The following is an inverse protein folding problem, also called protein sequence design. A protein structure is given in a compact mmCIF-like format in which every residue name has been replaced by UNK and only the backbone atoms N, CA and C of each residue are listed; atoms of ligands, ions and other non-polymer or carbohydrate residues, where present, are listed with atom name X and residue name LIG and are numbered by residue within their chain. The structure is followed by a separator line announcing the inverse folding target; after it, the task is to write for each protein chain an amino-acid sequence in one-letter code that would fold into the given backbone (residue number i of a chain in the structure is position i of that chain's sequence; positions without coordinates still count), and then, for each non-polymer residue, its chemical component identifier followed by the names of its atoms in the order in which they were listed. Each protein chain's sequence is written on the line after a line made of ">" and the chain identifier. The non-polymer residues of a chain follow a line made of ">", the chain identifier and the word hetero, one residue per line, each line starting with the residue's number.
data_IF_162798008284
#
_entry.id   IF_162798008284
#
_cell.length_a   1.000
_cell.length_b   1.000
_cell.length_c   1.000
_cell.angle_alpha   90.00
_cell.angle_beta   90.00
_cell.angle_gamma   90.00
#
_symmetry.space_group_name_H-M   'P 1'
#
loop_
_entity.id
_entity.type
_entity.pdbx_description
1 polymer ?
#
# COMPACT_ATOMS: atom_id res chain seq x y z
N UNK A 1 -19.60 -22.85 79.18
CA UNK A 1 -19.01 -23.60 78.88
C UNK A 1 -19.00 -23.88 77.08
N UNK A 2 -17.50 -23.43 76.87
CA UNK A 2 -16.78 -23.38 75.13
C UNK A 2 -17.15 -24.15 74.08
N UNK A 3 -17.67 -23.16 72.91
CA UNK A 3 -16.60 -23.95 71.47
C UNK A 3 -16.31 -23.36 70.57
N UNK A 4 -15.35 -22.80 70.58
CA UNK A 4 -14.54 -22.28 69.18
C UNK A 4 -14.80 -23.31 68.21
N UNK A 5 -15.15 -22.66 66.60
CA UNK A 5 -14.04 -23.58 65.59
C UNK A 5 -14.43 -22.16 64.37
N UNK A 6 -13.19 -21.87 63.52
CA UNK A 6 -13.09 -21.95 62.21
C UNK A 6 -14.38 -21.37 61.09
N UNK A 7 -14.64 -20.15 60.32
CA UNK A 7 -14.03 -19.79 59.09
C UNK A 7 -13.85 -20.97 58.43
N UNK A 8 -14.79 -19.93 56.97
CA UNK A 8 -14.56 -19.95 55.44
C UNK A 8 -14.87 -19.14 55.02
N UNK A 9 -14.56 -18.35 54.17
CA UNK A 9 -14.61 -17.05 53.75
C UNK A 9 -14.78 -17.58 52.05
N UNK A 10 -15.74 -18.15 51.79
CA UNK A 10 -16.27 -18.54 50.01
C UNK A 10 -16.14 -17.28 49.69
N UNK A 11 -14.36 -16.98 48.55
CA UNK A 11 -14.61 -15.64 47.75
C UNK A 11 -14.94 -16.49 46.24
N UNK A 12 -16.09 -16.21 45.60
CA UNK A 12 -16.40 -16.83 44.49
C UNK A 12 -16.05 -15.62 43.67
N UNK A 13 -14.71 -15.94 43.44
CA UNK A 13 -14.25 -15.24 42.08
C UNK A 13 -14.94 -15.93 40.94
N UNK A 14 -15.95 -15.07 40.14
CA UNK A 14 -16.78 -15.53 38.70
C UNK A 14 -15.52 -15.69 37.54
N UNK A 15 -15.37 -16.69 37.13
CA UNK A 15 -14.50 -16.98 36.18
C UNK A 15 -14.83 -16.13 34.87
N UNK A 16 -14.74 -15.47 34.43
CA UNK A 16 -15.28 -14.80 32.67
C UNK A 16 -14.77 -15.74 32.23
N UNK A 17 -15.85 -16.51 31.46
CA UNK A 17 -14.45 -17.61 30.29
C UNK A 17 -13.69 -16.80 29.52
N UNK A 18 -12.22 -16.85 29.68
CA UNK A 18 -11.55 -16.77 28.31
C UNK A 18 -12.35 -16.85 27.41
N UNK A 19 -12.45 -16.53 26.40
CA UNK A 19 -12.38 -17.42 24.83
C UNK A 19 -11.14 -17.62 24.99
N UNK A 20 -11.00 -18.84 24.32
CA UNK A 20 -10.16 -19.46 24.30
C UNK A 20 -9.78 -19.08 22.53
N UNK A 21 -8.28 -18.11 22.52
CA UNK A 21 -7.76 -17.87 21.08
C UNK A 21 -8.31 -19.40 20.66
N UNK A 22 -9.12 -19.46 19.14
CA UNK A 22 -9.32 -20.64 18.52
C UNK A 22 -8.08 -20.62 17.46
N UNK A 23 -6.97 -21.53 17.41
CA UNK A 23 -6.08 -21.61 17.03
C UNK A 23 -5.94 -21.23 15.29
N UNK A 24 -4.90 -19.69 15.24
CA UNK A 24 -5.08 -18.85 14.13
C UNK A 24 -4.29 -19.59 13.74
N UNK A 25 -3.81 -20.23 12.29
CA UNK A 25 -2.83 -21.25 11.36
C UNK A 25 -1.45 -20.10 11.75
N UNK A 26 -0.01 -20.96 12.77
CA UNK A 26 0.87 -20.22 13.09
C UNK A 26 1.66 -20.19 11.72
N UNK A 27 1.05 -18.98 10.79
CA UNK A 27 1.86 -19.12 9.70
C UNK A 27 3.46 -17.99 9.98
N UNK A 28 4.73 -19.05 9.94
CA UNK A 28 5.33 -17.78 10.20
C UNK A 28 5.93 -16.92 9.19
N UNK A 29 5.69 -15.74 8.98
CA UNK A 29 5.36 -14.76 7.74
C UNK A 29 7.41 -14.79 7.08
N UNK A 30 6.70 -14.65 5.99
CA UNK A 30 8.01 -14.81 4.99
C UNK A 30 7.71 -13.50 4.17
N UNK A 31 9.08 -12.88 4.24
CA UNK A 31 9.23 -11.05 3.86
C UNK A 31 9.33 -11.59 1.93
N UNK A 32 8.39 -11.02 1.70
CA UNK A 32 7.69 -10.94 -0.14
C UNK A 32 9.55 -10.09 -0.54
N UNK A 33 9.87 -10.41 -1.75
CA UNK A 33 10.87 -9.60 -2.76
C UNK A 33 10.01 -8.44 -3.16
N UNK A 34 10.92 -7.44 -2.40
CA UNK A 34 10.40 -5.78 -3.43
C UNK A 34 11.43 -5.16 -4.58
N UNK A 35 10.76 -4.33 -5.16
CA UNK A 35 11.07 -3.46 -5.91
C UNK A 35 12.31 -2.28 -5.90
N UNK A 36 12.51 -1.90 -4.57
CA UNK A 36 13.02 -0.85 -3.76
C UNK A 36 14.08 -1.70 -2.69
N UNK A 37 14.91 -1.58 -3.33
CA UNK A 37 16.33 -2.45 -2.40
C UNK A 37 17.07 -0.70 -2.24
N UNK A 38 17.93 -1.26 -1.04
CA UNK A 38 18.88 -0.21 -0.56
C UNK A 38 18.60 1.44 -0.17
N UNK A 39 18.98 2.30 -0.77
CA UNK A 39 17.94 3.51 -0.90
C UNK A 39 17.13 4.21 -1.47
N UNK A 40 16.47 3.54 -2.13
CA UNK A 40 15.11 3.19 -3.01
C UNK A 40 14.57 3.05 -2.05
N UNK A 41 13.34 3.95 -1.57
CA UNK A 41 12.44 3.98 -0.71
C UNK A 41 11.04 5.29 -0.68
N UNK A 42 10.27 4.97 -1.90
CA UNK A 42 9.56 5.95 -2.34
C UNK A 42 8.29 6.00 -1.33
N UNK A 43 7.57 6.68 -1.10
CA UNK A 43 6.87 7.03 0.09
C UNK A 43 5.54 7.87 -0.47
N UNK A 44 3.92 7.38 0.21
CA UNK A 44 3.22 8.34 -0.29
C UNK A 44 2.84 9.26 1.87
N UNK A 45 2.96 10.24 2.05
CA UNK A 45 3.21 10.82 3.21
C UNK A 45 3.17 10.13 4.51
N UNK A 46 4.70 9.28 4.36
CA UNK A 46 5.29 7.96 5.13
C UNK A 46 5.27 6.79 5.18
N UNK A 47 4.40 6.32 3.93
CA UNK A 47 4.02 5.18 3.59
C UNK A 47 4.42 4.66 2.41
N UNK A 48 5.69 3.51 2.56
CA UNK A 48 6.24 3.03 1.69
C UNK A 48 5.76 1.55 1.45
N UNK A 49 6.27 1.00 0.40
CA UNK A 49 6.00 -0.61 0.55
C UNK A 49 6.24 -1.70 1.30
N UNK A 50 7.16 -1.04 2.57
CA UNK A 50 8.43 -1.42 3.64
C UNK A 50 7.06 -1.14 4.71
N UNK A 51 6.00 -0.45 4.48
CA UNK A 51 5.16 -0.61 5.81
C UNK A 51 4.22 -1.55 5.92
N UNK A 52 3.72 -2.20 6.87
CA UNK A 52 2.34 -2.81 7.59
C UNK A 52 1.29 -2.38 7.68
N UNK A 53 0.19 -3.01 7.57
CA UNK A 53 -0.96 -2.38 8.59
C UNK A 53 -0.94 -1.36 9.15
N UNK A 54 -0.65 -1.89 10.36
CA UNK A 54 -0.57 -1.27 11.78
C UNK A 54 0.70 0.07 11.64
N UNK A 55 1.92 -0.24 11.10
CA UNK A 55 2.31 1.51 10.38
C UNK A 55 1.81 2.07 9.77
N UNK A 56 0.96 2.01 9.09
CA UNK A 56 0.17 2.82 8.14
C UNK A 56 -1.12 3.61 9.12
N UNK A 57 -1.42 2.45 9.76
CA UNK A 57 -2.93 2.96 10.53
C UNK A 57 -1.94 3.96 11.86
N UNK A 58 -1.31 3.93 12.36
CA UNK A 58 -0.46 4.62 13.24
C UNK A 58 -0.09 6.22 12.44
N UNK A 59 0.51 6.13 11.53
CA UNK A 59 0.51 7.30 10.41
C UNK A 59 -0.76 7.91 9.60
N UNK A 60 -1.73 7.03 9.28
CA UNK A 60 -2.83 7.69 9.27
C UNK A 60 -3.46 8.22 10.86
N UNK A 61 -3.93 7.44 11.70
CA UNK A 61 -3.87 8.19 12.95
C UNK A 61 -3.42 9.65 13.86
N UNK A 62 -1.77 9.79 13.35
CA UNK A 62 -1.05 10.74 13.26
C UNK A 62 -1.54 11.98 12.41
N UNK A 63 -1.84 11.80 11.00
CA UNK A 63 -2.21 12.97 10.43
C UNK A 63 -3.77 13.19 10.39
N UNK A 64 -4.35 12.35 11.01
CA UNK A 64 -5.37 12.78 11.39
C UNK A 64 -6.30 13.03 12.99
N UNK A 65 -4.61 13.06 13.75
CA UNK A 65 -5.28 13.73 15.24
C UNK A 65 -6.37 14.90 15.30
N UNK A 66 -7.20 14.95 15.84
CA UNK A 66 -7.96 16.13 15.96
C UNK A 66 -9.03 16.46 14.84
N UNK A 67 -9.06 15.70 14.10
CA UNK A 67 -10.07 15.90 12.67
C UNK A 67 -11.53 15.05 13.15
N UNK A 68 -12.35 15.60 13.04
CA UNK A 68 -13.78 14.92 13.67
C UNK A 68 -14.76 14.72 11.90
N UNK A 69 -14.30 15.24 11.03
CA UNK A 69 -14.81 15.30 9.81
C UNK A 69 -14.20 13.74 9.06
N UNK A 70 -13.36 12.84 9.26
CA UNK A 70 -12.85 12.46 8.50
C UNK A 70 -13.73 10.36 8.31
N UNK A 71 -13.26 9.80 7.56
CA UNK A 71 -13.54 9.09 7.22
C UNK A 71 -12.60 7.47 7.58
N UNK A 72 -12.49 6.56 8.29
CA UNK A 72 -11.74 5.42 7.63
C UNK A 72 -12.43 4.25 7.70
N UNK A 73 -12.21 3.77 6.73
CA UNK A 73 -12.49 2.04 6.31
C UNK A 73 -11.63 0.94 5.82
N UNK A 74 -11.86 0.01 7.20
CA UNK A 74 -10.80 -1.11 7.40
C UNK A 74 -11.42 -2.33 6.67
N UNK A 75 -10.68 -2.40 5.77
CA UNK A 75 -11.22 -3.98 5.20
C UNK A 75 -10.45 -5.22 5.35
N UNK A 76 -11.20 -6.11 5.86
CA UNK A 76 -10.36 -7.12 6.60
C UNK A 76 -10.69 -8.43 5.98
N UNK A 77 -9.95 -9.61 5.60
CA UNK A 77 -9.96 -10.45 4.97
C UNK A 77 -9.62 -11.54 5.92
N UNK A 78 -9.72 -13.15 5.77
CA UNK A 78 -9.13 -13.47 6.05
C UNK A 78 -8.26 -14.61 5.53
N UNK A 79 -7.12 -15.13 6.47
CA UNK A 79 -6.01 -15.77 5.34
C UNK A 79 -5.40 -17.02 6.69
N UNK A 80 -6.22 -18.42 6.26
CA UNK A 80 -6.42 -19.13 7.01
C UNK A 80 -7.40 -19.10 7.77
N UNK A 81 -7.50 -19.74 9.48
CA UNK A 81 -8.31 -18.93 10.20
C UNK A 81 -8.17 -17.78 10.89
N UNK A 82 -7.13 -16.79 10.92
CA UNK A 82 -6.90 -15.87 10.99
C UNK A 82 -7.48 -14.29 10.09
N UNK A 83 -8.33 -13.18 10.91
CA UNK A 83 -8.30 -12.09 10.01
C UNK A 83 -7.57 -11.34 10.20
N UNK A 84 -7.02 -10.23 9.01
CA UNK A 84 -5.63 -9.41 8.79
C UNK A 84 -6.71 -8.06 8.10
N UNK A 85 -5.50 -7.16 8.13
CA UNK A 85 -6.22 -6.04 7.37
C UNK A 85 -5.56 -6.07 5.52
N UNK A 86 -6.53 -5.88 5.00
CA UNK A 86 -6.15 -5.93 3.43
C UNK A 86 -6.19 -5.03 2.85
N UNK A 87 -7.12 -3.80 3.48
CA UNK A 87 -7.35 -2.79 2.76
C UNK A 87 -7.56 -1.44 4.10
N UNK A 88 -6.67 -0.27 3.97
CA UNK A 88 -6.89 0.68 4.83
C UNK A 88 -7.34 2.41 3.67
N UNK A 89 -8.60 2.68 3.95
CA UNK A 89 -8.37 3.97 3.24
C UNK A 89 -9.20 4.75 4.55
N UNK A 90 -8.78 6.30 3.85
CA UNK A 90 -8.96 7.10 4.35
C UNK A 90 -9.55 8.39 3.60
N UNK A 91 -10.85 8.87 4.14
CA UNK A 91 -11.48 10.09 3.28
C UNK A 91 -12.07 11.49 4.70
N UNK A 92 -10.97 12.50 3.73
CA UNK A 92 -11.57 13.49 4.74
C UNK A 92 -12.50 14.20 3.27
N UNK A 93 -13.32 15.12 3.63
CA UNK A 93 -14.49 15.40 2.79
C UNK A 93 -13.50 17.21 2.53
N UNK A 94 -14.44 17.44 1.79
CA UNK A 94 -14.33 18.96 1.37
C UNK A 94 -14.41 19.73 2.39
N UNK A 95 -13.64 20.88 2.60
CA UNK A 95 -13.53 21.94 3.21
C UNK A 95 -13.00 23.26 2.90
N UNK A 96 -13.39 24.51 3.29
CA UNK A 96 -13.04 25.52 3.08
C UNK A 96 -11.22 25.89 2.35
N UNK A 97 -10.57 24.93 2.81
CA UNK A 97 -8.90 25.16 2.10
C UNK A 97 -8.68 24.00 1.44
N UNK A 98 -9.69 22.91 0.87
CA UNK A 98 -9.35 21.89 0.34
C UNK A 98 -10.93 21.44 -0.01
N UNK A 99 -10.29 20.39 -1.09
CA UNK A 99 -11.94 20.34 -1.95
C UNK A 99 -12.34 18.23 -1.79
N UNK A 100 -10.82 18.03 -0.42
CA UNK A 100 -11.49 16.55 -0.27
C UNK A 100 -9.89 15.97 -0.27
N UNK A 101 -9.29 14.83 -0.25
CA UNK A 101 -8.69 14.01 0.01
C UNK A 101 -8.78 12.69 0.43
N UNK A 102 -8.40 11.44 -0.31
CA UNK A 102 -8.01 10.51 -0.35
C UNK A 102 -6.97 9.60 -0.08
N UNK A 103 -6.81 8.58 0.37
CA UNK A 103 -6.09 8.23 1.14
C UNK A 103 -5.86 6.73 1.06
N UNK A 104 -5.63 5.59 0.42
CA UNK A 104 -6.12 4.60 0.14
C UNK A 104 -4.70 3.53 0.08
N UNK A 105 -4.21 2.26 0.61
CA UNK A 105 -3.31 1.10 0.84
C UNK A 105 -3.74 -0.25 1.46
N UNK A 106 -3.15 -1.01 0.14
CA UNK A 106 -3.12 -2.35 0.25
C UNK A 106 -2.57 -3.28 0.50
N UNK A 107 -2.67 -4.28 1.41
CA UNK A 107 -1.44 -5.25 2.13
C UNK A 107 -1.64 -6.47 1.82
N UNK A 108 -0.60 -7.31 1.84
CA UNK A 108 -0.78 -8.79 1.74
C UNK A 108 -0.81 -9.31 2.63
N UNK A 109 -1.04 -10.83 2.56
CA UNK A 109 -1.70 -11.52 3.89
C UNK A 109 -0.42 -11.88 5.07
N UNK A 110 -0.50 -11.73 6.20
CA UNK A 110 -0.10 -12.15 7.44
C UNK A 110 1.14 -13.27 6.60
N UNK A 111 0.95 -14.52 6.37
CA UNK A 111 2.10 -15.48 5.55
C UNK A 111 3.45 -14.49 5.04
N UNK A 112 2.64 -13.20 3.99
CA UNK A 112 3.63 -12.28 3.71
C UNK A 112 4.17 -10.62 4.44
N UNK A 113 3.77 -11.30 5.56
CA UNK A 113 4.20 -10.14 6.61
C UNK A 113 3.59 -8.92 6.45
N UNK A 114 2.08 -8.90 5.96
CA UNK A 114 1.14 -7.87 5.86
C UNK A 114 1.90 -6.56 5.12
N UNK A 115 2.21 -6.54 4.19
CA UNK A 115 3.04 -5.46 3.62
C UNK A 115 2.47 -4.84 2.99
N UNK A 116 2.56 -3.20 2.29
CA UNK A 116 2.08 -2.69 1.58
C UNK A 116 2.39 -3.03 0.08
N UNK A 117 1.43 -3.44 -0.45
CA UNK A 117 1.87 -3.56 -1.93
C UNK A 117 1.44 -2.14 -2.78
N UNK A 118 0.49 -1.35 -2.43
CA UNK A 118 -0.15 -0.55 -3.36
C UNK A 118 -0.12 0.50 -2.17
N UNK A 119 -0.07 1.94 -2.49
CA UNK A 119 -0.22 3.15 -1.76
C UNK A 119 -1.18 4.32 -2.99
N UNK A 120 -2.08 4.71 -2.40
CA UNK A 120 -2.64 6.04 -3.50
C UNK A 120 -3.35 6.81 -2.27
N UNK A 121 -2.95 8.45 -2.98
CA UNK A 121 -3.19 9.53 -2.55
C UNK A 121 -3.90 9.95 -3.22
N UNK A 122 -5.18 10.57 -3.27
CA UNK A 122 -5.96 11.76 -4.13
C UNK A 122 -5.90 12.90 -3.36
N UNK A 123 -5.37 14.23 -4.18
CA UNK A 123 -5.71 15.43 -3.35
C UNK A 123 -6.14 16.61 -3.52
N UNK A 124 -7.62 16.75 -3.82
CA UNK A 124 -8.07 17.75 -4.26
C UNK A 124 -8.10 19.36 -4.28
N UNK A 125 -7.83 20.15 -4.77
CA UNK A 125 -7.48 21.94 -4.19
C UNK A 125 -8.77 22.57 -4.36
N UNK A 126 -8.80 23.35 -2.90
CA UNK A 126 -10.07 24.43 -3.55
C UNK A 126 -9.60 25.95 -4.69
N UNK A 127 -10.63 26.05 -5.45
CA UNK A 127 -10.51 26.97 -6.32
C UNK A 127 -8.91 28.24 -6.17
N UNK A 128 -8.76 28.93 -5.28
CA UNK A 128 -8.18 29.76 -4.31
C UNK A 128 -7.02 29.13 -4.17
N UNK A 129 -6.97 28.39 -3.87
CA UNK A 129 -5.87 26.88 -3.01
C UNK A 129 -4.90 25.94 -4.15
N UNK A 130 -5.05 26.74 -5.60
CA UNK A 130 -4.68 25.11 -6.42
C UNK A 130 -2.88 25.71 -6.53
N UNK A 131 -2.26 25.11 -6.30
CA UNK A 131 -0.87 25.58 -6.64
C UNK A 131 -0.46 25.35 -8.29
N UNK A 132 0.05 26.07 -8.65
CA UNK A 132 0.80 26.11 -9.76
C UNK A 132 1.48 24.86 -10.01
N UNK A 133 1.59 24.44 -11.23
CA UNK A 133 2.22 23.69 -12.10
C UNK A 133 3.78 23.21 -11.80
N UNK A 134 4.22 24.16 -11.86
CA UNK A 134 5.55 24.65 -11.86
C UNK A 134 6.20 23.80 -10.40
N UNK A 135 4.99 24.86 -9.37
CA UNK A 135 5.68 24.42 -7.67
C UNK A 135 5.55 22.89 -7.74
N UNK A 136 4.21 22.27 -7.87
CA UNK A 136 3.99 21.12 -8.02
C UNK A 136 4.82 20.07 -8.39
N UNK A 137 5.39 20.35 -10.15
CA UNK A 137 6.13 19.55 -10.47
C UNK A 137 7.69 19.84 -9.63
N UNK A 138 8.48 20.73 -9.48
CA UNK A 138 9.45 21.27 -8.40
C UNK A 138 9.31 20.37 -7.15
N UNK A 139 8.24 20.10 -6.27
CA UNK A 139 8.25 19.75 -5.15
C UNK A 139 8.19 18.21 -5.43
N UNK A 140 7.47 17.26 -6.05
CA UNK A 140 7.42 16.20 -6.91
C UNK A 140 9.26 15.58 -7.06
N UNK A 141 9.51 16.37 -7.77
CA UNK A 141 11.08 16.22 -8.06
C UNK A 141 11.97 16.29 -7.05
N UNK A 142 11.66 17.15 -6.19
CA UNK A 142 12.38 17.28 -5.53
C UNK A 142 12.76 16.00 -3.90
N UNK A 143 10.98 15.48 -4.04
CA UNK A 143 11.07 14.20 -3.15
C UNK A 143 11.93 13.25 -3.97
N UNK A 144 11.14 12.89 -5.18
CA UNK A 144 11.40 11.78 -5.74
C UNK A 144 12.61 11.25 -6.71
N UNK A 145 12.62 12.54 -6.96
CA UNK A 145 14.23 13.11 -7.96
C UNK A 145 13.59 12.96 -9.55
N UNK A 146 14.65 12.35 -10.55
CA UNK A 146 14.27 12.48 -11.86
C UNK A 146 12.87 11.62 -12.28
N UNK A 147 11.76 11.80 -13.02
CA UNK A 147 10.93 11.08 -13.64
C UNK A 147 11.90 10.21 -14.82
N UNK A 148 11.37 9.01 -14.73
CA UNK A 148 11.88 7.78 -16.06
C UNK A 148 10.69 8.48 -17.10
N UNK A 149 9.57 9.06 -17.11
CA UNK A 149 9.31 9.54 -18.35
C UNK A 149 8.18 10.20 -17.99
N UNK A 150 7.77 11.50 -18.38
CA UNK A 150 6.80 12.78 -18.23
C UNK A 150 5.87 12.56 -19.65
N UNK A 151 4.87 12.92 -19.53
CA UNK A 151 3.27 13.45 -20.23
C UNK A 151 2.26 12.81 -19.61
N UNK A 152 0.70 13.23 -20.72
CA UNK A 152 -0.28 12.91 -20.38
C UNK A 152 -0.65 13.29 -19.14
N UNK A 153 -0.23 14.46 -18.33
CA UNK A 153 -0.45 14.65 -17.38
C UNK A 153 0.12 14.31 -16.24
N UNK A 154 0.83 12.97 -16.70
CA UNK A 154 2.04 12.07 -15.05
C UNK A 154 3.02 12.36 -15.40
N UNK A 155 4.06 12.42 -14.18
CA UNK A 155 5.32 12.43 -13.97
C UNK A 155 5.40 10.49 -13.57
N UNK A 156 6.59 9.69 -14.73
CA UNK A 156 5.94 8.09 -13.59
C UNK A 156 7.92 8.42 -13.33
N UNK A 157 7.52 7.66 -12.08
CA UNK A 157 9.27 7.39 -11.62
C UNK A 157 8.82 5.15 -11.91
N UNK A 158 9.51 4.65 -12.84
CA UNK A 158 9.60 3.52 -13.14
C UNK A 158 10.78 2.31 -12.44
N UNK A 159 10.35 1.89 -11.92
CA UNK A 159 11.70 0.53 -11.22
C UNK A 159 11.70 -0.53 -11.70
N UNK A 160 12.88 -0.79 -12.25
CA UNK A 160 13.46 -2.12 -12.41
C UNK A 160 14.89 -2.67 -12.01
N UNK A 161 14.70 -4.25 -11.32
CA UNK A 161 15.88 -4.37 -11.07
C UNK A 161 16.66 -3.53 -9.92
N UNK A 162 15.97 -3.27 -8.84
CA UNK A 162 16.35 -2.42 -7.92
C UNK A 162 16.87 -1.09 -7.88
N UNK A 163 16.57 -0.18 -9.42
CA UNK A 163 16.93 1.14 -9.85
C UNK A 163 16.03 1.54 -10.72
N UNK A 164 16.14 3.03 -10.88
CA UNK A 164 14.59 4.02 -11.86
C UNK A 164 15.63 3.89 -13.08
N UNK A 165 14.75 3.50 -14.12
CA UNK A 165 14.80 2.85 -15.26
C UNK A 165 14.95 4.56 -16.16
N UNK A 166 15.96 4.82 -16.58
CA UNK A 166 16.54 5.77 -17.44
C UNK A 166 15.28 5.16 -19.14
N UNK A 167 14.89 5.98 -19.78
CA UNK A 167 14.70 5.30 -21.28
C UNK A 167 15.24 6.97 -22.28
N UNK A 168 16.47 7.38 -22.28
CA UNK A 168 17.19 8.57 -22.92
C UNK A 168 16.90 9.63 -22.62
N UNK A 169 15.65 10.40 -21.79
CA UNK A 169 15.27 11.39 -21.60
C UNK A 169 16.01 11.81 -20.22
N UNK A 170 16.65 12.91 -19.97
CA UNK A 170 16.74 13.72 -18.64
C UNK A 170 15.59 14.87 -18.69
N UNK A 171 14.41 14.43 -17.80
CA UNK A 171 13.69 15.41 -17.45
C UNK A 171 14.54 15.97 -16.45
N UNK A 172 14.70 17.42 -16.66
CA UNK A 172 15.00 18.73 -15.67
C UNK A 172 13.76 19.74 -15.08
N UNK A 173 13.54 20.48 -14.24
CA UNK A 173 12.65 21.22 -13.84
C UNK A 173 11.48 21.57 -15.02
N UNK A 174 12.60 22.32 -15.79
CA UNK A 174 11.95 23.32 -16.89
C UNK A 174 11.01 21.97 -18.08
N UNK A 175 11.80 20.68 -18.45
CA UNK A 175 11.44 19.90 -19.77
C UNK A 175 10.48 18.76 -18.96
N UNK A 176 10.26 18.66 -17.70
CA UNK A 176 8.87 17.93 -17.03
C UNK A 176 7.80 18.84 -17.35
N UNK A 177 8.11 20.39 -16.93
CA UNK A 177 6.40 21.02 -17.31
C UNK A 177 6.18 21.61 -18.54
N UNK A 178 7.61 21.31 -19.29
CA UNK A 178 6.91 21.23 -21.18
C UNK A 178 6.11 20.22 -21.43
N UNK A 179 7.02 18.89 -20.70
CA UNK A 179 6.92 17.64 -21.30
C UNK A 179 5.17 17.39 -20.66
N UNK A 180 4.73 17.75 -19.47
CA UNK A 180 4.05 16.51 -18.73
C UNK A 180 2.21 17.36 -19.37
N UNK A 181 1.91 18.22 -19.64
CA UNK A 181 1.05 18.78 -21.40
C UNK A 181 0.83 17.59 -22.34
N UNK A 182 1.89 17.31 -22.64
CA UNK A 182 1.95 16.80 -23.92
C UNK A 182 1.86 15.34 -24.45
N UNK A 183 1.71 13.92 -25.20
CA UNK A 183 1.39 12.89 -24.99
C UNK A 183 2.76 12.38 -24.71
N UNK A 184 2.50 11.30 -24.09
CA UNK A 184 3.66 10.26 -23.81
C UNK A 184 4.40 9.99 -25.21
N UNK A 185 5.92 10.28 -25.26
CA UNK A 185 6.61 10.21 -26.15
C UNK A 185 6.21 8.46 -26.87
N UNK A 186 6.12 7.86 -27.66
CA UNK A 186 6.28 6.42 -27.97
C UNK A 186 6.91 5.52 -28.07
N UNK A 187 8.33 6.11 -28.56
CA UNK A 187 9.47 5.48 -28.14
C UNK A 187 9.52 5.45 -27.15
N UNK A 188 9.83 6.33 -26.13
CA UNK A 188 10.35 6.49 -24.94
C UNK A 188 8.91 4.93 -23.99
N UNK A 189 8.59 5.18 -24.46
CA UNK A 189 7.30 3.81 -23.93
C UNK A 189 7.34 2.75 -24.08
N UNK A 190 7.85 2.88 -25.49
CA UNK A 190 7.76 1.21 -26.04
C UNK A 190 9.61 0.72 -25.33
N UNK A 191 10.33 1.80 -25.01
CA UNK A 191 11.34 1.29 -24.07
C UNK A 191 11.21 0.36 -23.07
N UNK A 192 10.31 1.03 -22.16
CA UNK A 192 9.70 0.65 -21.07
C UNK A 192 9.37 -0.97 -21.42
N UNK A 193 8.96 -1.52 -22.22
CA UNK A 193 8.24 -2.83 -21.95
C UNK A 193 9.36 -3.63 -22.70
N UNK A 194 10.84 -2.86 -23.05
CA UNK A 194 11.91 -4.11 -23.34
C UNK A 194 11.39 -4.95 -24.78
N UNK A 195 12.10 -6.02 -24.52
CA UNK A 195 12.52 -7.34 -25.38
C UNK A 195 11.16 -7.61 -25.21
N UNK A 196 10.12 -8.15 -23.93
CA UNK A 196 9.47 -8.40 -23.54
C UNK A 196 7.91 -8.83 -24.18
N UNK A 197 7.17 -9.92 -24.17
CA UNK A 197 5.81 -9.73 -24.37
C UNK A 197 4.82 -9.00 -23.34
N UNK A 198 5.83 -8.71 -22.40
CA UNK A 198 4.69 -8.09 -20.76
C UNK A 198 4.33 -6.71 -21.11
N UNK A 199 3.03 -6.87 -20.62
CA UNK A 199 2.49 -5.39 -20.18
C UNK A 199 3.11 -4.24 -19.91
N UNK A 200 3.00 -2.98 -20.77
CA UNK A 200 3.54 -2.05 -20.31
C UNK A 200 3.49 -1.26 -18.72
N UNK A 201 4.70 -0.99 -18.40
CA UNK A 201 4.52 -0.76 -16.63
C UNK A 201 3.35 0.80 -16.87
N UNK A 202 3.28 1.44 -17.74
CA UNK A 202 2.11 2.88 -17.75
C UNK A 202 0.34 2.48 -17.72
N UNK A 203 0.17 1.29 -18.57
CA UNK A 203 -0.65 0.88 -18.55
C UNK A 203 -1.42 0.12 -17.48
N UNK A 204 -0.33 -0.68 -16.67
CA UNK A 204 -0.80 -1.36 -15.31
C UNK A 204 -0.74 -0.16 -13.91
N UNK A 205 -0.39 0.58 -14.17
CA UNK A 205 -0.57 1.72 -13.09
C UNK A 205 -1.80 2.08 -12.88
N UNK A 206 -2.31 2.76 -14.56
CA UNK A 206 -3.72 3.18 -14.66
C UNK A 206 -4.68 2.19 -14.64
N UNK A 207 -4.50 0.77 -14.83
CA UNK A 207 -5.71 -0.20 -14.31
C UNK A 207 -5.35 -0.61 -12.98
N UNK A 208 -4.29 -0.86 -12.30
CA UNK A 208 -4.49 -0.94 -10.63
C UNK A 208 -5.11 -0.07 -10.17
N UNK A 209 -5.04 1.03 -10.13
CA UNK A 209 -5.65 2.50 -9.86
C UNK A 209 -7.02 1.73 -9.53
N UNK A 210 -7.78 1.26 -10.65
CA UNK A 210 -8.95 0.68 -10.68
C UNK A 210 -9.72 -0.33 -9.98
N UNK A 211 -8.76 -1.06 -9.41
CA UNK A 211 -8.47 -3.06 -9.22
C UNK A 211 -8.54 -2.76 -7.88
N UNK A 212 -7.81 -1.53 -7.08
CA UNK A 212 -6.79 -1.11 -5.79
C UNK A 212 -8.04 -2.12 -4.65
N UNK A 213 -9.27 -2.26 -4.65
CA UNK A 213 -10.05 -3.49 -3.73
C UNK A 213 -9.97 -4.59 -4.66
N UNK A 214 -9.38 -4.79 -5.20
CA UNK A 214 -9.77 -6.17 -5.96
C UNK A 214 -8.16 -7.01 -6.11
N UNK A 215 -7.45 -7.71 -4.86
CA UNK A 215 -6.33 -8.36 -4.66
C UNK A 215 -6.06 -9.34 -5.92
N UNK A 216 -6.81 -9.93 -6.89
CA UNK A 216 -6.78 -11.02 -7.44
C UNK A 216 -6.91 -10.23 -8.71
N UNK A 217 -7.59 -9.63 -8.85
CA UNK A 217 -7.85 -8.63 -10.68
C UNK A 217 -6.26 -7.61 -10.56
N UNK A 218 -5.78 -7.40 -9.04
CA UNK A 218 -4.69 -6.71 -9.43
C UNK A 218 -3.49 -7.24 -9.05
N UNK A 219 -2.89 -8.60 -9.00
CA UNK A 219 -2.24 -9.56 -9.10
C UNK A 219 -1.82 -9.90 -10.69
N UNK A 220 -3.54 -10.05 -11.62
CA UNK A 220 -2.92 -10.36 -12.77
C UNK A 220 -2.63 -9.43 -13.70
N UNK A 221 -2.73 -8.46 -13.22
CA UNK A 221 -2.15 -7.13 -13.49
C UNK A 221 -0.40 -6.96 -13.62
N UNK A 222 -0.25 -7.42 -12.24
CA UNK A 222 0.60 -7.33 -11.55
C UNK A 222 1.67 -8.61 -12.70
N UNK A 223 1.45 -9.39 -12.26
CA UNK A 223 1.97 -10.55 -13.54
C UNK A 223 2.13 -10.49 -15.05
N UNK A 224 1.39 -9.58 -15.44
CA UNK A 224 1.89 -9.21 -16.81
C UNK A 224 2.88 -8.10 -16.58
N UNK A 225 3.07 -7.22 -15.89
CA UNK A 225 3.83 -6.27 -15.88
C UNK A 225 5.48 -6.33 -16.56
N UNK A 226 5.78 -5.28 -16.70
CA UNK A 226 7.59 -5.21 -17.47
C UNK A 226 8.10 -4.73 -16.04
N UNK A 227 7.73 -3.96 -15.39
CA UNK A 227 8.70 -3.41 -14.45
C UNK A 227 8.63 -4.71 -12.51
N UNK A 228 9.30 -3.66 -11.97
CA UNK A 228 9.07 -4.32 -10.34
C UNK A 228 8.60 -3.67 -9.31
N UNK A 229 8.31 -2.25 -10.08
CA UNK A 229 7.79 -1.25 -9.22
C UNK A 229 7.62 0.13 -9.30
N UNK A 230 6.78 0.76 -9.57
CA UNK A 230 5.94 1.93 -9.53
C UNK A 230 5.38 3.03 -9.20
N UNK A 231 5.91 4.56 -9.09
CA UNK A 231 5.29 5.33 -8.55
C UNK A 231 5.11 6.56 -9.91
N UNK A 232 3.92 6.89 -9.63
CA UNK A 232 3.07 7.84 -10.54
C UNK A 232 2.51 9.09 -10.06
N UNK A 233 2.55 10.08 -10.51
CA UNK A 233 2.05 11.22 -9.56
C UNK A 233 1.44 12.10 -11.11
N UNK A 234 0.09 12.25 -10.94
CA UNK A 234 -1.12 12.50 -12.08
C UNK A 234 -1.30 14.08 -11.39
N UNK A 235 -1.05 15.42 -12.68
CA UNK A 235 -1.82 16.32 -12.15
C UNK A 235 -2.58 17.00 -13.38
N UNK A 236 -3.76 16.37 -12.52
CA UNK A 236 -4.92 16.75 -13.39
C UNK A 236 -5.37 18.72 -13.10
N UNK A 237 -5.25 19.47 -14.32
CA UNK A 237 -5.29 20.71 -15.05
C UNK A 237 -6.48 21.08 -14.00
N UNK A 238 -6.77 22.46 -13.04
CA UNK A 238 -7.97 22.69 -11.96
C UNK A 238 -8.36 24.16 -13.20
N UNK A 239 -8.63 25.60 -12.48
CA UNK A 239 -9.39 25.92 -12.65
C UNK A 239 -9.04 26.99 -14.16
N UNK A 240 -7.62 27.17 -13.79
CA UNK A 240 -6.53 28.02 -15.09
C UNK A 240 -5.51 26.29 -15.65
N UNK A 241 -5.22 26.21 -16.51
CA UNK A 241 -4.14 25.48 -17.44
C UNK A 241 -3.09 25.11 -16.64
N UNK A 242 -2.40 26.01 -16.19
CA UNK A 242 -1.33 26.31 -15.27
C UNK A 242 -1.19 25.85 -13.47
N UNK A 243 -2.58 25.46 -13.25
CA UNK A 243 -3.10 25.17 -11.60
C UNK A 243 -3.35 23.89 -11.96
N UNK A 244 -2.93 23.39 -10.77
CA UNK A 244 -3.81 21.84 -10.11
C UNK A 244 -4.63 22.16 -9.53
N UNK A 245 -5.50 21.67 -9.79
CA UNK A 245 -6.96 20.79 -9.35
C UNK A 245 -6.61 19.50 -8.76
N UNK A 246 -6.38 18.27 -8.96
CA UNK A 246 -6.01 17.62 -8.33
C UNK A 246 -5.00 16.50 -8.56
N UNK A 247 -3.86 16.50 -7.40
CA UNK A 247 -2.99 16.00 -7.56
C UNK A 247 -2.53 14.33 -7.03
N UNK A 248 -2.55 13.34 -8.09
CA UNK A 248 -2.72 11.48 -7.96
C UNK A 248 -1.70 11.48 -7.28
N UNK A 249 -1.32 10.51 -6.36
CA UNK A 249 -0.12 9.51 -6.50
C UNK A 249 -0.48 8.12 -6.31
N UNK A 250 0.51 7.33 -6.83
CA UNK A 250 0.17 5.93 -7.09
C UNK A 250 1.32 4.88 -6.58
N UNK A 251 2.02 4.60 -5.59
CA UNK A 251 2.88 3.57 -5.45
C UNK A 251 2.63 2.42 -5.78
N UNK A 252 2.97 1.41 -6.65
CA UNK A 252 2.51 0.18 -6.50
C UNK A 252 3.75 -1.06 -6.50
N UNK A 253 4.38 -1.94 -5.70
CA UNK A 253 5.29 -2.81 -5.65
C UNK A 253 4.58 -3.97 -6.46
N UNK A 254 4.80 -3.78 -7.80
CA UNK A 254 4.43 -5.45 -8.61
C UNK A 254 5.30 -6.57 -8.39
N UNK A 255 6.61 -6.70 -7.87
CA UNK A 255 7.18 -7.49 -7.65
C UNK A 255 6.91 -8.01 -5.86
N UNK A 256 6.69 -7.23 -5.38
CA UNK A 256 5.97 -7.51 -3.60
C UNK A 256 4.50 -8.23 -4.04
N UNK A 257 3.84 -7.65 -4.71
CA UNK A 257 2.33 -8.12 -5.03
C UNK A 257 2.74 -9.60 -5.47
N UNK A 258 3.32 -9.74 -6.44
CA UNK A 258 3.70 -11.11 -7.04
C UNK A 258 4.79 -12.05 -6.21
N UNK A 259 5.46 -11.97 -5.06
CA UNK A 259 6.09 -12.28 -4.05
C UNK A 259 5.09 -13.09 -3.27
N UNK A 260 4.58 -11.68 -2.80
CA UNK A 260 3.53 -12.41 -2.00
C UNK A 260 2.69 -13.08 -2.19
N UNK A 261 1.82 -12.79 -3.06
CA UNK A 261 0.63 -14.15 -3.35
C UNK A 261 1.51 -15.48 -3.64
N UNK A 262 2.69 -15.64 -3.88
CA UNK A 262 3.56 -17.13 -4.10
C UNK A 262 3.42 -17.33 -2.68
N UNK A 263 4.28 -16.96 -1.56
CA UNK A 263 3.86 -17.05 -0.16
C UNK A 263 2.78 -17.54 0.09
N UNK A 264 1.78 -16.66 0.03
CA UNK A 264 0.37 -17.17 0.52
C UNK A 264 -0.08 -18.02 -0.07
N UNK A 265 -0.04 -18.42 -1.54
CA UNK A 265 -0.27 -19.38 -2.10
C UNK A 265 0.46 -21.02 -1.30
N UNK A 266 2.00 -20.73 -1.18
CA UNK A 266 2.72 -22.14 -0.55
C UNK A 266 2.05 -21.88 1.15
N UNK A 267 1.99 -20.76 1.92
CA UNK A 267 1.31 -21.26 2.96
C UNK A 267 -0.24 -21.82 3.15
N UNK A 268 -1.26 -21.55 2.05
CA UNK A 268 -2.60 -22.38 2.09
C UNK A 268 -2.41 -23.73 2.06
N UNK A 269 -1.37 -24.29 0.65
CA UNK A 269 -1.07 -25.19 0.57
C UNK A 269 -0.37 -26.27 1.85
N UNK A 270 0.19 -25.58 2.48
CA UNK A 270 0.89 -26.49 3.69
C UNK A 270 -0.01 -26.92 5.18
N UNK A 271 -1.17 -26.42 4.45
CA UNK A 271 -1.81 -26.57 5.77
C UNK A 271 -1.65 -26.11 7.10
N UNK A 272 -2.48 -26.38 8.20
CA UNK A 272 -1.86 -25.82 9.25
C UNK A 272 -1.01 -26.75 10.08
N UNK A 273 0.28 -26.08 10.75
CA UNK A 273 1.38 -26.75 10.60
C UNK A 273 1.72 -28.51 11.42
N UNK A 274 1.78 -29.39 10.93
CA UNK A 274 1.65 -30.36 11.80
C UNK A 274 2.21 -30.84 12.97
N UNK A 275 3.15 -29.48 13.22
CA UNK A 275 3.69 -29.19 14.94
C UNK A 275 2.54 -29.14 15.80
N UNK A 276 1.27 -29.13 15.79
CA UNK A 276 -0.25 -29.72 17.04
C UNK A 276 -0.61 -30.29 17.20
N UNK A 277 -0.01 -31.10 17.02
CA UNK A 277 -0.17 -32.87 17.68
C UNK A 277 0.41 -32.52 19.17
N UNK A 278 -0.76 -32.47 20.42
CA UNK A 278 0.13 -32.58 21.29
C UNK A 278 0.25 -34.09 21.59
N UNK A 279 1.71 -34.31 21.87
CA UNK A 279 1.92 -35.04 22.13
C UNK A 279 1.33 -36.01 23.16
N UNK A 280 0.49 -37.08 23.11
CA UNK A 280 -0.59 -37.19 24.24
C UNK A 280 0.53 -37.60 25.25
N UNK A 281 0.68 -37.64 26.63
CA UNK A 281 1.20 -38.37 27.30
C UNK A 281 0.22 -39.33 28.66
N UNK A 282 0.00 -40.30 27.82
CA UNK A 282 -1.11 -41.06 28.87
C UNK A 282 -0.45 -41.20 29.91
N UNK A 283 -0.85 -41.30 31.24
CA UNK A 283 -0.87 -41.39 32.27
C UNK A 283 0.03 -42.72 32.57
N UNK A 284 1.15 -42.97 33.35
CA UNK A 284 1.46 -44.12 33.69
C UNK A 284 0.54 -44.52 34.93
N UNK A 285 -0.16 -45.84 35.10
CA UNK A 285 -0.36 -46.27 36.14
C UNK A 285 0.16 -46.22 37.43
#
# INVERSE_FOLDING_TARGET
>A
MPRHVLVSMLLAIGQVPLAAASLADDFKPKAPETAFSGKLRPDILGISTESNAESARAIFDSLFKGRTDTKTDIQQQKFGGASYVAALNFTLPAGSKQNGEMLSTSFSSPASANRAYFVARNLTFAPDQQPSKADMIKEIMGKYGVPTIVGDQHLYYIYRKGSIMSVGGKYKEATAIEAIGKPLDPRAAVKLNGDTVRGSCVAVVKRAQTKAKEPGAMLTEAKGANCDGVLSVQLVPGTQADRVGIAQFTLLDVKQLVSAAAIDSAALAAGPSESAMPKGSAPKL
#
